data_IF_520573498636
#
_entry.id   IF_520573498636
#
_cell.length_a   1.000
_cell.length_b   1.000
_cell.length_c   1.000
_cell.angle_alpha   90.00
_cell.angle_beta   90.00
_cell.angle_gamma   90.00
#
_symmetry.space_group_name_H-M   'P 1'
#
loop_
_entity.id
_entity.type
_entity.pdbx_description
1 polymer ?
#
# COMPACT_ATOMS: atom_id res chain seq x y z
N UNK A 1 -29.35 -18.74 -98.40
CA UNK A 1 -30.25 -18.52 -97.23
C UNK A 1 -31.20 -17.94 -97.41
N UNK A 2 -32.53 -18.50 -97.11
CA UNK A 2 -33.85 -17.45 -97.46
C UNK A 2 -33.69 -16.73 -96.14
N UNK A 3 -34.69 -15.47 -96.03
CA UNK A 3 -34.56 -14.69 -95.16
C UNK A 3 -35.34 -15.15 -94.14
N UNK A 4 -36.41 -16.53 -94.07
CA UNK A 4 -36.81 -16.70 -93.30
C UNK A 4 -35.73 -17.96 -92.59
N UNK A 5 -35.20 -18.39 -92.62
CA UNK A 5 -33.57 -19.01 -92.34
C UNK A 5 -32.75 -18.68 -91.38
N UNK A 6 -32.59 -17.27 -91.68
CA UNK A 6 -31.77 -16.22 -90.86
C UNK A 6 -32.64 -15.89 -89.51
N UNK A 7 -34.06 -15.98 -89.98
CA UNK A 7 -35.03 -15.46 -88.82
C UNK A 7 -35.06 -16.32 -87.77
N UNK A 8 -35.16 -17.85 -88.41
CA UNK A 8 -35.37 -19.12 -87.59
C UNK A 8 -34.17 -19.36 -86.37
N UNK A 9 -32.54 -18.79 -87.30
CA UNK A 9 -31.45 -19.36 -86.32
C UNK A 9 -31.28 -18.21 -85.18
N UNK A 10 -31.74 -16.86 -86.02
CA UNK A 10 -31.88 -15.79 -84.83
C UNK A 10 -31.92 -15.98 -83.60
N UNK A 11 -33.70 -16.74 -83.68
CA UNK A 11 -34.08 -16.71 -82.35
C UNK A 11 -33.92 -18.23 -81.86
N UNK A 12 -33.30 -19.21 -82.54
CA UNK A 12 -32.67 -20.55 -81.56
C UNK A 12 -31.80 -19.56 -80.70
N UNK A 13 -30.56 -18.77 -81.83
CA UNK A 13 -29.63 -18.43 -80.77
C UNK A 13 -29.79 -17.66 -79.64
N UNK A 14 -31.04 -16.44 -79.70
CA UNK A 14 -31.47 -15.58 -78.70
C UNK A 14 -32.01 -16.54 -77.88
N UNK A 15 -32.96 -18.01 -77.53
CA UNK A 15 -33.35 -18.66 -76.91
C UNK A 15 -32.62 -19.58 -76.24
N UNK A 16 -31.42 -20.14 -76.74
CA UNK A 16 -29.79 -20.71 -76.30
C UNK A 16 -29.35 -19.50 -75.30
N UNK A 17 -29.28 -18.21 -75.66
CA UNK A 17 -28.52 -17.34 -75.39
C UNK A 17 -29.31 -16.82 -73.79
N UNK A 18 -30.81 -16.72 -73.71
CA UNK A 18 -31.75 -16.23 -73.03
C UNK A 18 -31.91 -17.78 -71.78
N UNK A 19 -31.24 -19.11 -71.69
CA UNK A 19 -31.54 -19.80 -71.54
C UNK A 19 -30.20 -19.77 -70.40
N UNK A 20 -29.28 -19.92 -71.05
CA UNK A 20 -27.37 -19.55 -70.78
C UNK A 20 -27.52 -18.56 -69.35
N UNK A 21 -28.15 -17.21 -69.81
CA UNK A 21 -28.84 -15.97 -69.03
C UNK A 21 -28.78 -16.52 -67.66
N UNK A 22 -30.26 -17.22 -68.02
CA UNK A 22 -31.17 -17.41 -66.94
C UNK A 22 -30.49 -18.46 -66.00
N UNK A 23 -29.60 -19.38 -66.42
CA UNK A 23 -29.27 -20.60 -65.93
C UNK A 23 -28.10 -20.18 -64.57
N UNK A 24 -27.69 -19.29 -65.48
CA UNK A 24 -26.13 -18.17 -64.88
C UNK A 24 -26.70 -17.61 -63.96
N UNK A 25 -27.91 -17.01 -63.87
CA UNK A 25 -28.41 -15.86 -62.74
C UNK A 25 -29.29 -16.63 -61.62
N UNK A 26 -29.22 -18.39 -62.11
CA UNK A 26 -30.16 -18.86 -60.83
C UNK A 26 -28.70 -19.62 -60.16
N UNK A 27 -27.41 -19.93 -60.47
CA UNK A 27 -26.64 -20.52 -60.40
C UNK A 27 -26.08 -19.44 -59.29
N UNK A 28 -25.46 -18.15 -59.28
CA UNK A 28 -25.04 -17.15 -58.77
C UNK A 28 -25.82 -16.57 -57.59
N UNK A 29 -27.72 -17.22 -57.51
CA UNK A 29 -28.15 -16.49 -56.78
C UNK A 29 -28.27 -17.97 -55.49
N UNK A 30 -28.17 -18.78 -56.13
CA UNK A 30 -27.57 -20.39 -55.06
C UNK A 30 -25.84 -19.94 -54.07
N UNK A 31 -25.18 -20.05 -55.00
CA UNK A 31 -24.18 -19.52 -54.79
C UNK A 31 -23.69 -18.11 -53.52
N UNK A 32 -24.43 -17.25 -53.99
CA UNK A 32 -24.79 -16.11 -52.88
C UNK A 32 -25.91 -16.48 -51.81
N UNK A 33 -26.99 -17.51 -52.12
CA UNK A 33 -27.49 -17.62 -50.82
C UNK A 33 -26.76 -18.54 -50.37
N UNK A 34 -25.66 -19.23 -50.50
CA UNK A 34 -24.75 -20.06 -49.54
C UNK A 34 -23.90 -19.34 -49.00
N UNK A 35 -23.14 -18.63 -49.27
CA UNK A 35 -22.55 -17.35 -49.17
C UNK A 35 -22.91 -16.44 -47.88
N UNK A 36 -24.22 -15.97 -48.02
CA UNK A 36 -25.21 -15.08 -46.83
C UNK A 36 -25.30 -15.95 -46.08
N UNK A 37 -25.51 -17.26 -46.16
CA UNK A 37 -25.92 -18.31 -44.75
C UNK A 37 -24.83 -19.09 -44.10
N UNK A 38 -23.31 -18.99 -44.32
CA UNK A 38 -22.36 -18.82 -44.35
C UNK A 38 -21.38 -17.62 -43.46
N UNK A 39 -21.96 -16.76 -44.62
CA UNK A 39 -21.23 -15.25 -43.36
C UNK A 39 -22.26 -14.80 -42.15
N UNK A 40 -23.71 -15.41 -42.38
CA UNK A 40 -24.63 -15.55 -41.16
C UNK A 40 -23.80 -16.40 -39.59
N UNK A 41 -23.81 -17.61 -40.38
CA UNK A 41 -23.25 -18.75 -39.18
C UNK A 41 -21.80 -17.77 -38.87
N UNK A 42 -20.59 -17.67 -39.51
CA UNK A 42 -19.28 -17.25 -38.48
C UNK A 42 -19.40 -15.55 -37.89
N UNK A 43 -20.73 -14.91 -38.51
CA UNK A 43 -20.53 -13.78 -38.31
C UNK A 43 -21.94 -14.16 -36.41
N UNK A 44 -22.40 -15.09 -36.39
CA UNK A 44 -22.92 -15.31 -34.67
C UNK A 44 -22.40 -16.39 -34.05
N UNK A 45 -21.01 -17.24 -34.46
CA UNK A 45 -20.00 -17.63 -33.53
C UNK A 45 -19.33 -16.83 -33.48
N UNK A 46 -18.50 -15.73 -34.18
CA UNK A 46 -17.78 -14.42 -33.68
C UNK A 46 -18.80 -13.76 -32.21
N UNK A 47 -20.17 -13.50 -33.04
CA UNK A 47 -20.77 -12.47 -31.72
C UNK A 47 -20.67 -13.43 -30.36
N UNK A 48 -20.92 -15.18 -30.61
CA UNK A 48 -20.62 -15.74 -28.98
C UNK A 48 -19.36 -15.54 -28.98
N UNK A 49 -18.37 -15.95 -29.24
CA UNK A 49 -16.63 -15.45 -29.01
C UNK A 49 -16.62 -14.32 -28.44
N UNK A 50 -17.10 -13.34 -28.73
CA UNK A 50 -17.34 -11.90 -28.37
C UNK A 50 -17.57 -11.77 -27.13
N UNK A 51 -19.00 -12.01 -26.63
CA UNK A 51 -19.42 -12.35 -25.83
C UNK A 51 -18.73 -13.04 -24.31
N UNK A 52 -18.39 -14.13 -24.65
CA UNK A 52 -17.56 -14.92 -24.23
C UNK A 52 -16.53 -13.88 -23.37
N UNK A 53 -15.72 -13.73 -24.05
CA UNK A 53 -14.21 -12.92 -24.00
C UNK A 53 -14.72 -11.86 -23.07
N UNK A 54 -15.88 -11.07 -23.02
CA UNK A 54 -16.29 -10.07 -22.47
C UNK A 54 -16.62 -10.18 -21.18
N UNK A 55 -17.46 -11.21 -20.71
CA UNK A 55 -17.77 -12.10 -19.55
C UNK A 55 -16.70 -12.65 -18.85
N UNK A 56 -15.61 -13.25 -19.83
CA UNK A 56 -14.15 -13.83 -19.19
C UNK A 56 -13.35 -12.42 -18.18
N UNK A 57 -13.06 -11.36 -19.30
CA UNK A 57 -12.85 -10.10 -18.86
C UNK A 57 -12.91 -9.35 -17.87
N UNK A 58 -14.50 -9.24 -17.60
CA UNK A 58 -15.32 -8.83 -16.54
C UNK A 58 -15.30 -9.60 -15.33
N UNK A 59 -15.31 -10.68 -15.36
CA UNK A 59 -14.70 -11.34 -14.49
C UNK A 59 -12.88 -11.65 -13.87
N UNK A 60 -12.18 -11.26 -14.28
CA UNK A 60 -10.94 -10.70 -14.72
C UNK A 60 -10.57 -9.58 -14.15
N UNK A 61 -11.57 -8.38 -14.23
CA UNK A 61 -11.47 -7.37 -14.18
C UNK A 61 -12.17 -6.97 -12.30
N UNK A 62 -12.59 -7.80 -12.00
CA UNK A 62 -13.89 -7.83 -11.05
C UNK A 62 -13.04 -8.51 -9.85
N UNK A 63 -11.94 -9.36 -10.91
CA UNK A 63 -11.43 -10.29 -9.62
C UNK A 63 -9.90 -9.28 -9.12
N UNK A 64 -9.53 -8.79 -9.95
CA UNK A 64 -8.07 -7.46 -9.81
C UNK A 64 -9.05 -6.69 -8.94
N UNK A 65 -9.85 -6.08 -9.15
CA UNK A 65 -10.02 -4.93 -8.23
C UNK A 65 -10.21 -5.46 -6.78
N UNK A 66 -10.71 -6.76 -7.03
CA UNK A 66 -11.85 -7.19 -5.07
C UNK A 66 -9.62 -7.28 -4.63
N UNK A 67 -8.92 -7.95 -5.55
CA UNK A 67 -7.06 -8.24 -4.73
C UNK A 67 -6.64 -7.10 -4.94
N UNK A 68 -7.06 -5.97 -5.53
CA UNK A 68 -6.37 -4.40 -5.27
C UNK A 68 -7.02 -3.73 -4.16
N UNK A 69 -8.42 -3.70 -3.96
CA UNK A 69 -8.82 -3.30 -2.77
C UNK A 69 -8.33 -4.16 -1.36
N UNK A 70 -8.25 -5.27 -1.41
CA UNK A 70 -7.71 -6.33 -0.19
C UNK A 70 -6.49 -5.76 0.35
N UNK A 71 -5.27 -5.44 -1.42
CA UNK A 71 -3.54 -5.27 -1.03
C UNK A 71 -4.04 -3.96 -0.49
N UNK A 72 -4.85 -2.53 -0.80
CA UNK A 72 -5.04 -0.88 -0.30
C UNK A 72 -5.35 -0.90 1.20
N UNK A 73 -6.56 -1.89 1.43
CA UNK A 73 -6.83 -1.72 2.31
C UNK A 73 -5.70 -2.63 3.69
N UNK A 74 -5.22 -3.49 3.21
CA UNK A 74 -3.87 -4.50 4.20
C UNK A 74 -2.74 -3.10 4.03
N UNK A 75 -2.16 -2.56 3.40
CA UNK A 75 -1.69 -1.35 3.54
C UNK A 75 -2.08 -0.38 4.11
N UNK A 76 -3.14 0.23 4.26
CA UNK A 76 -3.47 1.58 4.76
C UNK A 76 -3.23 0.93 6.31
N UNK A 77 -4.22 -0.34 6.69
CA UNK A 77 -3.70 -1.16 7.85
C UNK A 77 -3.00 -1.37 8.70
N UNK A 78 -1.46 -1.38 7.62
CA UNK A 78 -0.23 -1.65 8.00
C UNK A 78 0.72 0.12 8.08
N UNK A 79 0.17 0.67 7.59
CA UNK A 79 0.47 2.59 7.71
C UNK A 79 0.03 2.75 8.86
N UNK A 80 -1.47 2.60 9.24
CA UNK A 80 -2.11 2.57 10.46
C UNK A 80 -0.97 2.28 11.93
N UNK A 81 -0.99 1.24 11.79
CA UNK A 81 -0.26 0.45 12.64
C UNK A 81 0.86 1.20 13.30
N UNK A 82 2.03 1.32 11.89
CA UNK A 82 3.13 1.94 12.19
C UNK A 82 3.09 3.79 12.79
N UNK A 83 2.25 4.10 12.30
CA UNK A 83 2.30 5.32 13.55
C UNK A 83 1.64 5.66 14.57
N UNK A 84 0.35 4.32 14.82
CA UNK A 84 0.23 4.17 16.41
C UNK A 84 1.71 3.53 17.39
N UNK A 85 2.67 2.64 16.58
CA UNK A 85 3.92 2.48 17.04
C UNK A 85 4.40 3.60 17.55
N UNK A 86 4.67 4.16 16.23
CA UNK A 86 5.77 5.34 16.65
C UNK A 86 5.15 6.61 17.10
N UNK A 87 3.75 6.34 17.64
CA UNK A 87 3.35 7.61 18.43
C UNK A 87 3.52 6.99 19.83
N UNK A 88 3.51 5.96 20.11
CA UNK A 88 3.46 5.05 21.28
C UNK A 88 5.01 5.08 21.88
N UNK A 89 5.62 4.78 20.59
CA UNK A 89 7.66 4.94 21.35
C UNK A 89 7.40 6.27 21.80
N UNK A 90 7.45 6.93 20.91
CA UNK A 90 7.61 8.83 21.25
C UNK A 90 7.15 9.32 22.86
N UNK A 91 5.49 8.45 22.90
CA UNK A 91 4.76 9.17 24.17
C UNK A 91 5.57 8.42 25.57
N UNK A 92 6.08 7.16 25.36
CA UNK A 92 7.02 6.61 26.06
C UNK A 92 8.42 7.71 26.70
N UNK A 93 9.06 7.81 25.06
CA UNK A 93 10.61 8.61 25.23
C UNK A 93 10.62 10.37 26.41
N UNK A 94 9.13 10.70 25.59
CA UNK A 94 8.64 11.60 26.07
C UNK A 94 8.32 11.55 28.02
N UNK A 95 7.86 10.88 28.12
CA UNK A 95 7.55 10.20 29.80
C UNK A 95 8.93 9.94 30.74
N UNK A 96 9.99 9.36 29.90
CA UNK A 96 11.14 9.42 30.66
C UNK A 96 12.18 10.60 30.73
N UNK A 97 12.28 11.50 29.32
CA UNK A 97 12.16 12.56 29.29
C UNK A 97 11.56 14.02 30.47
N UNK A 98 10.48 13.43 30.57
CA UNK A 98 9.57 14.32 31.94
C UNK A 98 10.20 14.01 32.99
N UNK A 99 10.15 12.53 33.14
CA UNK A 99 10.42 12.33 34.84
C UNK A 99 11.75 12.30 35.62
N UNK A 100 12.67 12.29 34.40
CA UNK A 100 14.32 13.18 34.84
C UNK A 100 14.62 14.23 34.90
N UNK A 101 13.77 15.03 33.77
CA UNK A 101 13.33 16.49 34.33
C UNK A 101 13.18 17.15 35.73
N UNK A 102 11.85 16.24 35.79
CA UNK A 102 11.48 16.73 36.94
C UNK A 102 11.66 15.92 38.49
N UNK A 103 12.99 15.19 38.07
CA UNK A 103 14.05 15.01 39.04
C UNK A 103 14.94 16.07 39.70
N UNK A 104 15.29 16.56 38.62
CA UNK A 104 16.15 18.22 38.70
C UNK A 104 15.46 19.21 39.37
N UNK A 105 14.46 19.52 38.65
CA UNK A 105 13.22 20.79 38.49
C UNK A 105 12.08 20.14 38.89
N UNK A 106 11.82 21.33 40.24
CA UNK A 106 10.23 21.11 41.33
C UNK A 106 9.94 21.63 39.43
N UNK A 107 8.30 20.88 38.92
CA UNK A 107 7.28 21.57 38.01
C UNK A 107 6.41 22.86 38.82
N UNK A 108 6.11 22.55 40.26
CA UNK A 108 5.61 23.43 40.82
C UNK A 108 5.81 23.70 42.40
N UNK A 109 5.30 24.81 42.71
CA UNK A 109 5.84 25.01 43.87
C UNK A 109 5.59 23.86 45.34
N UNK A 110 4.31 22.90 45.16
CA UNK A 110 4.14 21.47 45.70
C UNK A 110 5.19 20.40 45.27
N UNK A 111 6.09 20.36 43.64
CA UNK A 111 6.82 18.99 43.95
C UNK A 111 8.36 19.34 44.45
N UNK A 112 8.27 18.69 45.55
CA UNK A 112 10.14 18.59 45.81
C UNK A 112 10.98 18.28 44.76
N UNK A 113 11.85 18.80 44.63
CA UNK A 113 13.16 17.97 43.60
C UNK A 113 13.99 17.07 44.16
N UNK A 114 14.65 16.11 43.75
CA UNK A 114 15.15 14.73 44.09
C UNK A 114 14.32 14.23 44.24
N UNK A 115 13.19 13.59 43.78
CA UNK A 115 12.34 12.61 43.99
C UNK A 115 12.45 10.97 43.50
N UNK A 116 13.17 10.17 44.28
CA UNK A 116 13.93 9.13 43.40
C UNK A 116 12.89 8.15 43.01
N UNK A 117 11.50 8.20 43.28
CA UNK A 117 10.72 7.58 43.15
C UNK A 117 10.33 7.88 41.17
N UNK A 118 10.48 9.57 41.08
CA UNK A 118 10.81 9.32 40.01
C UNK A 118 11.58 8.75 38.85
N UNK A 119 12.76 8.64 39.26
CA UNK A 119 13.77 7.87 38.18
C UNK A 119 13.40 6.21 38.24
N UNK A 120 13.05 5.70 39.55
CA UNK A 120 12.23 4.39 39.44
C UNK A 120 11.49 4.11 38.06
N UNK A 121 10.59 5.18 38.15
CA UNK A 121 9.40 5.49 37.44
C UNK A 121 9.68 5.34 35.90
N UNK A 122 10.77 6.21 35.65
CA UNK A 122 11.62 6.27 34.38
C UNK A 122 12.48 4.69 33.91
N UNK A 123 13.00 4.47 35.06
CA UNK A 123 13.63 3.04 34.63
C UNK A 123 12.88 2.15 34.60
N UNK A 124 11.15 2.33 34.61
CA UNK A 124 9.74 1.29 34.14
C UNK A 124 10.05 1.52 33.39
N UNK A 125 9.66 3.03 32.41
CA UNK A 125 8.81 3.27 31.40
C UNK A 125 9.84 2.70 30.41
N UNK A 126 11.40 2.78 30.75
CA UNK A 126 12.38 2.88 30.01
C UNK A 126 12.21 1.06 29.41
N UNK A 127 11.96 0.16 30.15
CA UNK A 127 11.76 -1.34 30.09
C UNK A 127 10.64 -1.29 29.66
N UNK A 128 9.59 -0.89 29.66
CA UNK A 128 8.29 -0.95 28.65
C UNK A 128 8.80 -0.16 27.60
N UNK A 129 9.12 0.59 27.45
CA UNK A 129 9.75 1.03 25.79
C UNK A 129 10.88 -0.06 25.53
N UNK A 130 11.68 -0.17 25.28
CA UNK A 130 12.60 -1.46 25.09
C UNK A 130 12.03 -3.03 25.04
N UNK A 131 10.86 -3.53 25.88
CA UNK A 131 10.39 -4.43 25.00
C UNK A 131 9.22 -4.02 23.70
N UNK A 132 8.51 -2.73 24.15
CA UNK A 132 7.44 -2.31 23.29
C UNK A 132 8.61 -2.35 21.70
N UNK A 133 9.29 -1.59 21.26
CA UNK A 133 10.14 -1.36 20.61
C UNK A 133 10.79 -3.07 19.88
N UNK A 134 11.36 -3.51 21.02
CA UNK A 134 11.50 -5.41 20.40
C UNK A 134 10.06 -5.63 19.68
N UNK A 135 9.30 -5.87 20.26
CA UNK A 135 7.91 -6.35 19.94
C UNK A 135 7.45 -5.68 18.40
N UNK A 136 7.86 -4.34 18.15
CA UNK A 136 7.47 -3.59 17.17
C UNK A 136 8.23 -3.37 16.35
N UNK A 137 9.80 -3.91 16.23
CA UNK A 137 10.56 -3.80 15.36
C UNK A 137 10.51 -3.65 14.26
N UNK A 138 9.76 -4.61 13.40
CA UNK A 138 9.33 -4.30 11.95
C UNK A 138 8.81 -3.09 11.39
N UNK A 139 8.08 -2.41 12.00
CA UNK A 139 7.45 -0.88 12.00
C UNK A 139 8.31 0.64 12.34
N UNK A 140 9.59 0.17 12.77
CA UNK A 140 10.45 1.27 12.73
C UNK A 140 11.41 1.66 11.43
N UNK A 141 11.80 2.42 11.09
CA UNK A 141 12.85 2.60 9.73
C UNK A 141 14.04 1.80 10.39
N UNK A 142 14.76 1.34 9.01
CA UNK A 142 16.12 1.16 9.27
C UNK A 142 17.31 1.82 9.54
N UNK A 143 17.12 3.15 9.85
CA UNK A 143 18.11 4.17 9.64
C UNK A 143 17.64 5.21 11.63
N UNK A 144 16.51 4.06 12.09
CA UNK A 144 16.15 4.11 13.83
C UNK A 144 17.90 4.56 14.40
N UNK A 145 17.61 5.65 15.09
CA UNK A 145 18.52 5.70 16.21
C UNK A 145 18.34 5.22 18.34
N UNK A 146 16.71 4.93 17.77
CA UNK A 146 16.19 4.18 19.15
C UNK A 146 16.90 2.93 19.95
N UNK A 147 17.25 1.73 18.69
CA UNK A 147 17.79 0.61 18.68
C UNK A 147 19.27 0.76 19.30
N UNK A 148 19.92 2.25 18.76
CA UNK A 148 21.76 2.07 19.47
C UNK A 148 21.75 2.95 20.51
N UNK A 149 20.86 4.00 21.03
CA UNK A 149 20.46 4.58 22.10
C UNK A 149 20.11 3.95 23.06
N UNK A 150 19.42 3.15 22.99
CA UNK A 150 18.93 2.10 24.66
C UNK A 150 20.22 2.32 25.49
N UNK A 151 20.89 1.45 25.27
CA UNK A 151 22.12 0.83 26.23
C UNK A 151 22.43 2.26 26.67
N UNK A 152 22.67 3.11 26.09
CA UNK A 152 23.58 4.22 26.71
C UNK A 152 22.14 4.96 27.39
N UNK A 153 21.16 5.33 27.54
CA UNK A 153 20.04 5.95 27.87
C UNK A 153 20.00 5.04 29.33
N UNK A 154 19.74 3.75 29.12
CA UNK A 154 19.97 3.08 30.67
C UNK A 154 20.97 3.20 31.42
N UNK A 155 22.63 3.42 31.01
CA UNK A 155 23.61 3.79 31.64
C UNK A 155 23.36 5.13 32.04
N UNK A 156 22.86 6.43 31.61
CA UNK A 156 22.48 7.62 32.04
C UNK A 156 21.37 7.54 33.04
N UNK A 157 20.59 6.99 32.94
CA UNK A 157 19.59 6.12 33.90
C UNK A 157 19.66 5.88 35.36
N UNK A 158 20.86 4.50 35.15
CA UNK A 158 21.49 4.06 36.28
C UNK A 158 22.33 5.03 37.27
N UNK A 159 23.04 5.76 35.84
CA UNK A 159 23.81 6.91 36.93
C UNK A 159 23.53 7.95 37.39
N UNK A 160 21.94 8.33 36.87
CA UNK A 160 21.50 9.19 37.84
C UNK A 160 20.08 8.34 39.05
N UNK A 161 19.99 7.02 38.92
CA UNK A 161 19.78 6.74 39.94
C UNK A 161 20.68 6.30 41.34
N UNK A 162 21.81 6.57 40.97
CA UNK A 162 22.49 6.20 41.95
C UNK A 162 23.89 7.66 42.45
N UNK A 163 23.42 8.36 42.53
CA UNK A 163 22.99 9.60 42.84
C UNK A 163 22.89 9.68 44.60
N UNK A 164 23.93 9.84 45.48
CA UNK A 164 23.69 9.95 46.59
C UNK A 164 23.19 11.08 46.94
N UNK A 165 22.45 11.44 48.05
CA UNK A 165 21.62 12.63 48.68
C UNK A 165 22.70 13.56 48.90
N UNK A 166 23.91 13.58 49.30
CA UNK A 166 25.68 13.83 49.56
C UNK A 166 25.77 14.86 47.78
N UNK A 167 25.73 14.82 46.94
CA UNK A 167 26.02 15.17 46.02
C UNK A 167 25.29 16.43 45.84
N UNK A 168 26.49 17.39 45.00
CA UNK A 168 26.15 18.40 44.69
C UNK A 168 24.91 18.56 43.86
N UNK A 169 24.00 19.90 43.67
CA UNK A 169 23.25 20.17 42.10
C UNK A 169 23.95 20.21 40.74
N UNK A 170 24.93 20.50 40.49
CA UNK A 170 25.66 20.96 39.84
C UNK A 170 26.05 19.60 39.35
N UNK A 171 26.32 18.58 40.04
CA UNK A 171 26.75 17.02 39.77
C UNK A 171 25.45 16.30 38.96
N UNK A 172 24.21 16.70 39.73
CA UNK A 172 22.62 15.71 39.48
C UNK A 172 22.41 17.15 38.05
N UNK A 173 22.42 18.11 37.80
CA UNK A 173 22.35 18.62 36.84
C UNK A 173 23.69 18.14 35.59
N UNK A 174 24.53 18.12 35.83
CA UNK A 174 25.53 17.65 34.72
C UNK A 174 25.41 16.34 34.55
N UNK A 175 24.64 15.54 35.06
CA UNK A 175 24.12 14.10 34.51
C UNK A 175 22.65 14.20 34.05
N UNK A 176 21.85 15.17 34.61
CA UNK A 176 20.93 15.16 33.49
C UNK A 176 21.07 15.51 32.27
N UNK A 177 22.03 16.83 32.32
CA UNK A 177 22.39 16.94 30.92
C UNK A 177 22.98 16.31 30.03
N UNK A 178 23.87 15.22 30.28
CA UNK A 178 24.37 13.65 29.89
C UNK A 178 23.34 12.80 29.55
N UNK A 179 22.26 13.08 30.66
CA UNK A 179 21.15 12.18 29.81
C UNK A 179 20.11 12.37 28.77
N UNK A 180 20.17 13.61 28.90
CA UNK A 180 19.18 14.57 27.49
C UNK A 180 20.08 14.24 26.40
N UNK A 181 21.36 14.59 26.11
CA UNK A 181 22.06 14.19 24.89
C UNK A 181 22.21 12.97 24.24
N UNK A 182 22.09 12.08 25.13
CA UNK A 182 21.08 10.49 24.72
C UNK A 182 20.29 9.86 24.39
N UNK A 183 18.96 11.07 25.15
CA UNK A 183 17.57 10.55 24.79
C UNK A 183 17.25 11.53 23.35
N UNK A 184 17.96 12.73 23.36
CA UNK A 184 17.19 13.81 22.50
C UNK A 184 17.16 13.20 21.15
N UNK A 185 18.53 11.74 20.60
CA UNK A 185 18.66 11.80 19.03
C UNK A 185 17.28 10.53 19.05
N UNK A 186 17.66 9.83 20.00
CA UNK A 186 16.14 9.23 19.62
C UNK A 186 14.87 9.65 19.62
N UNK A 187 14.62 10.52 20.29
CA UNK A 187 13.25 11.38 20.29
C UNK A 187 13.16 11.56 18.97
N UNK A 188 14.09 12.32 18.46
CA UNK A 188 14.37 13.13 16.60
C UNK A 188 13.89 12.21 16.07
N UNK A 189 14.82 10.87 16.46
CA UNK A 189 15.03 9.66 14.93
C UNK A 189 13.06 9.40 15.22
N UNK A 190 12.56 8.93 16.36
CA UNK A 190 11.17 8.35 16.21
C UNK A 190 10.46 9.51 15.87
N UNK A 191 10.69 10.75 16.04
CA UNK A 191 9.41 12.21 16.06
C UNK A 191 9.67 12.48 14.34
N UNK A 192 11.09 11.98 13.42
CA UNK A 192 10.82 12.32 12.27
C UNK A 192 10.45 11.22 11.33
N UNK A 193 10.44 10.15 12.00
CA UNK A 193 9.99 8.88 11.39
C UNK A 193 8.03 9.07 10.86
N UNK A 194 7.75 9.58 12.62
CA UNK A 194 6.49 9.74 12.84
C UNK A 194 6.28 10.85 11.49
N UNK A 195 6.66 11.41 11.43
CA UNK A 195 6.74 13.22 10.16
C UNK A 195 6.28 12.76 8.79
N UNK A 196 7.98 11.86 8.56
CA UNK A 196 7.26 10.97 7.05
C UNK A 196 6.20 10.08 7.21
N UNK A 197 5.89 9.41 7.80
CA UNK A 197 5.23 8.59 7.77
C UNK A 197 3.76 9.37 7.72
N UNK A 198 3.27 10.23 8.41
CA UNK A 198 2.05 11.76 8.10
C UNK A 198 2.20 12.29 6.64
N UNK A 199 3.38 12.28 6.21
CA UNK A 199 3.66 13.23 5.00
C UNK A 199 3.12 12.46 3.58
N UNK A 200 3.34 10.87 3.56
CA UNK A 200 3.09 9.88 2.65
C UNK A 200 1.55 9.52 2.71
#
# INVERSE_FOLDING_TARGET
>A
MTMEEIRFYGVIVAAIGSLLTFLGVVYVAKVNRQHTLNLQKHSQENERRFEDIKHLNAEKLASLQAELSAQSHRSQKNYEKKLDVLSGAFDKLGKIQSLVESYVVPYTVHTQSRDPQKLVEASRVFEELREYHLRNAIFFDKDDKLGSSKSEIMVQLNYLNNLSDSDSMDVVAERQKAFSQKINPAIYSVKEQYQRATAE
#
